data_IF_932779052309
#
_entry.id   IF_932779052309
#
_cell.length_a   1.000
_cell.length_b   1.000
_cell.length_c   1.000
_cell.angle_alpha   90.00
_cell.angle_beta   90.00
_cell.angle_gamma   90.00
#
_symmetry.space_group_name_H-M   'P 1'
#
loop_
_entity.id
_entity.type
_entity.pdbx_description
1 polymer ?
#
# COMPACT_ATOMS: atom_id res chain seq x y z
N UNK A 1 9.30 20.46 -9.45
CA UNK A 1 9.20 20.12 -8.17
C UNK A 1 10.63 20.65 -7.09
N UNK A 2 10.64 20.96 -6.47
CA UNK A 2 11.50 21.31 -5.80
C UNK A 2 12.78 20.65 -5.18
N UNK A 3 13.84 20.92 -5.34
CA UNK A 3 14.93 19.72 -4.79
C UNK A 3 14.77 19.43 -3.72
N UNK A 4 15.08 18.28 -3.52
CA UNK A 4 15.47 17.64 -1.51
C UNK A 4 16.41 18.07 -1.29
N UNK A 5 15.74 18.45 -0.21
CA UNK A 5 16.87 19.28 1.22
C UNK A 5 18.21 18.41 1.46
N UNK A 6 19.72 18.40 0.70
CA UNK A 6 20.97 17.87 1.13
C UNK A 6 21.26 16.99 2.52
N UNK A 7 20.33 17.40 3.20
CA UNK A 7 20.52 17.05 4.94
C UNK A 7 19.74 15.47 4.76
N UNK A 8 18.67 15.26 3.77
CA UNK A 8 17.89 14.15 3.43
C UNK A 8 18.92 13.33 2.50
N UNK A 9 19.43 13.62 1.89
CA UNK A 9 20.11 12.51 1.28
C UNK A 9 21.16 11.17 1.71
N UNK A 10 20.45 9.87 1.31
CA UNK A 10 21.30 8.69 1.58
C UNK A 10 22.14 8.06 0.56
N UNK A 11 22.98 6.89 1.18
CA UNK A 11 24.01 6.49 0.37
C UNK A 11 23.19 5.59 -0.97
N UNK A 12 23.24 5.70 -2.12
CA UNK A 12 23.14 5.30 -3.02
C UNK A 12 23.77 5.63 -4.51
N UNK A 13 23.64 4.23 -5.26
CA UNK A 13 24.42 4.05 -6.45
C UNK A 13 23.29 4.21 -8.12
N UNK A 14 21.99 4.73 -7.62
CA UNK A 14 21.29 4.99 -8.34
C UNK A 14 20.85 6.37 -8.78
N UNK A 15 20.99 6.45 -10.22
CA UNK A 15 21.55 7.78 -11.00
C UNK A 15 19.99 8.26 -10.95
N UNK A 16 19.62 9.05 -10.00
CA UNK A 16 18.47 10.26 -9.79
C UNK A 16 17.19 10.90 -11.07
N UNK A 17 16.94 9.82 -12.14
CA UNK A 17 16.02 10.51 -13.14
C UNK A 17 15.13 8.92 -12.94
N UNK A 18 15.96 8.08 -13.05
CA UNK A 18 15.07 6.59 -13.18
C UNK A 18 14.23 6.39 -11.47
N UNK A 19 14.82 6.82 -10.46
CA UNK A 19 14.69 6.84 -9.12
C UNK A 19 13.07 7.41 -8.43
N UNK A 20 12.74 8.55 -9.34
CA UNK A 20 11.96 9.36 -9.09
C UNK A 20 10.35 8.81 -9.26
N UNK A 21 10.51 8.05 -10.36
CA UNK A 21 9.20 7.60 -10.78
C UNK A 21 9.03 6.28 -10.22
N UNK A 22 10.15 5.46 -9.37
CA UNK A 22 10.12 4.40 -8.43
C UNK A 22 9.33 5.00 -7.35
N UNK A 23 10.22 5.92 -6.73
CA UNK A 23 9.46 6.81 -5.77
C UNK A 23 8.88 6.65 -5.49
N UNK A 24 7.64 7.53 -6.71
CA UNK A 24 6.11 8.31 -6.98
C UNK A 24 5.31 6.75 -6.80
N UNK A 25 5.64 5.79 -7.55
CA UNK A 25 4.80 4.15 -7.24
C UNK A 25 4.90 3.99 -6.12
N UNK A 26 6.13 3.54 -5.34
CA UNK A 26 5.90 3.25 -3.76
C UNK A 26 4.94 4.40 -3.15
N UNK A 27 5.26 5.61 -3.07
CA UNK A 27 4.54 6.17 -2.59
C UNK A 27 2.92 6.04 -2.24
N UNK A 28 2.42 6.21 -3.86
CA UNK A 28 1.37 5.66 -4.10
C UNK A 28 0.89 4.85 -3.37
N UNK A 29 1.41 3.55 -3.43
CA UNK A 29 1.47 2.19 -2.91
C UNK A 29 1.30 2.15 -1.51
N UNK A 30 2.22 2.72 -0.84
CA UNK A 30 1.92 2.99 0.57
C UNK A 30 0.74 4.02 1.35
N UNK A 31 0.51 5.09 0.22
CA UNK A 31 -0.85 5.51 0.48
C UNK A 31 -2.07 4.99 0.19
N UNK A 32 -2.17 3.73 -0.52
CA UNK A 32 -2.83 2.80 -0.99
C UNK A 32 -3.06 1.75 0.85
N UNK A 33 -1.74 1.12 0.59
CA UNK A 33 -1.57 0.54 1.91
C UNK A 33 -2.38 1.02 3.71
N UNK A 34 -2.17 2.57 3.41
CA UNK A 34 -2.62 2.92 4.82
C UNK A 34 -4.26 2.98 4.47
N UNK A 35 -4.69 3.59 3.23
CA UNK A 35 -6.25 3.94 2.94
C UNK A 35 -7.24 2.26 2.90
N UNK A 36 -6.21 0.92 2.65
CA UNK A 36 -6.82 -0.14 2.48
C UNK A 36 -6.92 -0.43 4.52
N UNK A 37 -5.58 -0.55 4.98
CA UNK A 37 -5.77 -1.21 6.39
C UNK A 37 -6.89 0.08 7.53
N UNK A 38 -6.89 1.08 7.13
CA UNK A 38 -8.10 1.70 7.87
C UNK A 38 -9.30 1.46 7.02
N UNK A 39 -9.80 1.25 6.10
CA UNK A 39 -11.14 0.34 5.36
C UNK A 39 -11.23 -0.90 6.12
N UNK A 40 -9.73 -1.60 6.25
CA UNK A 40 -9.85 -3.09 6.86
C UNK A 40 -10.34 -2.96 8.14
N UNK A 41 -9.95 -2.38 8.77
CA UNK A 41 -10.13 -1.91 10.13
C UNK A 41 -11.61 -1.51 10.50
N UNK A 42 -12.17 -0.59 9.76
CA UNK A 42 -13.44 0.34 9.72
C UNK A 42 -14.43 -1.14 9.81
N UNK A 43 -14.16 -2.55 8.41
CA UNK A 43 -15.13 -3.02 8.26
C UNK A 43 -15.39 -4.03 9.22
N UNK A 44 -13.80 -4.29 9.91
CA UNK A 44 -13.81 -4.84 11.39
C UNK A 44 -14.46 -4.39 11.90
N UNK A 45 -14.84 -3.25 12.12
CA UNK A 45 -15.51 -2.72 13.57
C UNK A 45 -16.37 -3.20 13.42
N UNK A 46 -17.62 -2.54 12.21
CA UNK A 46 -18.46 -2.89 11.94
C UNK A 46 -19.17 -3.87 11.21
N UNK A 47 -18.59 -4.80 11.54
CA UNK A 47 -18.78 -6.32 11.11
C UNK A 47 -20.19 -6.97 11.96
N UNK A 48 -20.89 -7.50 11.12
CA UNK A 48 -22.09 -8.19 12.03
C UNK A 48 -22.38 -9.28 10.98
N UNK A 49 -23.56 -10.05 11.33
CA UNK A 49 -24.63 -11.06 11.19
C UNK A 49 -23.91 -12.39 11.70
N UNK A 50 -24.38 -13.55 11.02
CA UNK A 50 -24.38 -14.84 12.02
C UNK A 50 -22.86 -15.37 11.98
N UNK A 51 -21.81 -14.65 10.70
CA UNK A 51 -20.38 -15.08 10.25
C UNK A 51 -19.55 -13.78 11.21
N UNK A 52 -20.02 -12.82 11.97
CA UNK A 52 -19.24 -12.26 12.37
C UNK A 52 -18.05 -12.44 13.29
N UNK A 53 -17.57 -13.53 14.09
CA UNK A 53 -16.34 -13.97 14.47
C UNK A 53 -15.67 -14.16 13.70
N UNK A 54 -15.67 -14.57 12.62
CA UNK A 54 -14.73 -15.17 11.77
C UNK A 54 -14.38 -14.35 10.95
N UNK A 55 -15.37 -13.43 10.34
CA UNK A 55 -15.02 -12.12 9.41
C UNK A 55 -14.20 -11.19 10.48
N UNK A 56 -14.64 -10.68 11.47
CA UNK A 56 -13.55 -10.10 12.09
C UNK A 56 -12.39 -10.37 12.52
N UNK A 57 -12.47 -11.41 13.01
CA UNK A 57 -10.97 -12.20 13.11
C UNK A 57 -9.87 -12.13 11.49
N UNK A 58 -10.77 -12.50 10.30
CA UNK A 58 -9.99 -12.55 9.10
C UNK A 58 -9.67 -11.05 9.08
N UNK A 59 -10.37 -10.35 9.66
CA UNK A 59 -10.17 -8.44 8.63
C UNK A 59 -8.86 -8.37 9.07
N UNK A 60 -9.27 -8.47 10.51
CA UNK A 60 -7.94 -7.91 11.76
C UNK A 60 -6.77 -8.92 11.61
N UNK A 61 -6.33 -9.93 10.91
CA UNK A 61 -5.60 -10.51 10.16
C UNK A 61 -4.72 -9.47 9.24
N UNK A 62 -5.80 -10.05 8.16
CA UNK A 62 -5.59 -9.05 6.96
C UNK A 62 -5.14 -7.38 7.37
N UNK A 63 -5.97 -6.70 8.21
CA UNK A 63 -4.98 -5.60 8.57
C UNK A 63 -3.48 -5.37 8.85
N UNK A 64 -3.22 -6.45 9.60
CA UNK A 64 -2.25 -6.35 10.10
C UNK A 64 -1.06 -6.94 9.24
N UNK A 65 -1.30 -8.01 8.55
CA UNK A 65 -0.49 -8.12 6.79
C UNK A 65 -0.37 -6.70 6.46
N UNK A 66 -1.31 -6.05 6.08
CA UNK A 66 -0.99 -4.57 5.43
C UNK A 66 -0.57 -3.87 6.11
N UNK A 67 -0.72 -3.35 7.20
CA UNK A 67 0.06 -2.56 7.79
C UNK A 67 1.77 -3.19 8.51
N UNK A 68 1.52 -4.17 8.69
CA UNK A 68 3.52 -4.80 7.95
C UNK A 68 4.48 -4.42 7.19
N UNK A 69 3.74 -4.61 5.81
CA UNK A 69 4.58 -3.93 4.89
C UNK A 69 4.90 -2.46 4.78
N UNK A 70 3.92 -1.38 5.25
CA UNK A 70 3.97 0.14 5.01
C UNK A 70 5.41 0.76 5.58
N UNK A 71 6.43 0.00 7.01
CA UNK A 71 7.36 0.59 6.92
C UNK A 71 8.54 0.23 5.95
N UNK A 72 8.60 -1.10 5.68
CA UNK A 72 9.33 -1.85 4.27
C UNK A 72 9.22 -0.70 2.98
N UNK A 73 7.97 -0.15 3.00
CA UNK A 73 7.62 0.62 1.80
C UNK A 73 8.47 1.81 1.73
N UNK A 74 7.77 2.58 3.05
CA UNK A 74 8.52 3.83 3.53
C UNK A 74 10.09 3.54 3.38
N UNK A 75 10.69 3.18 4.19
CA UNK A 75 11.94 2.91 4.10
C UNK A 75 12.67 2.92 2.50
N UNK A 76 11.72 1.95 1.82
CA UNK A 76 12.71 1.76 0.43
C UNK A 76 12.54 2.84 0.06
N UNK A 77 11.57 3.83 -0.14
CA UNK A 77 11.47 5.34 -0.49
C UNK A 77 13.00 5.78 -0.10
N UNK A 78 13.00 5.68 1.15
CA UNK A 78 14.08 6.85 1.97
C UNK A 78 15.57 6.12 1.49
N UNK A 79 15.93 4.82 1.33
CA UNK A 79 17.27 3.81 0.72
C UNK A 79 17.45 4.79 -0.55
N UNK A 80 16.49 4.97 -1.47
CA UNK A 80 16.63 5.66 -2.52
C UNK A 80 17.01 7.09 -2.61
N UNK A 81 17.53 7.85 -1.53
CA UNK A 81 17.44 9.45 -1.34
C UNK A 81 15.95 9.68 -1.54
N UNK A 82 14.72 9.26 -1.79
CA UNK A 82 13.78 10.12 -1.97
C UNK A 82 13.29 10.17 -0.80
N UNK A 83 12.27 11.04 -0.29
CA UNK A 83 11.23 11.74 0.54
C UNK A 83 10.03 10.61 0.48
N UNK A 84 9.01 10.36 1.68
CA UNK A 84 7.98 9.64 1.97
C UNK A 84 7.08 10.49 2.47
N UNK A 85 5.75 9.69 2.69
CA UNK A 85 4.74 10.30 2.93
C UNK A 85 4.56 10.81 4.38
N UNK A 86 4.16 11.69 5.04
CA UNK A 86 4.08 12.64 5.95
C UNK A 86 2.96 12.37 7.11
N UNK A 87 1.82 12.71 6.21
CA UNK A 87 0.38 12.35 7.49
C UNK A 87 -0.46 12.13 6.57
N UNK A 88 -1.62 12.39 7.53
CA UNK A 88 -3.08 11.77 6.97
C UNK A 88 -3.61 12.80 5.77
N UNK A 89 -3.42 13.56 5.69
CA UNK A 89 -3.47 14.63 4.63
C UNK A 89 -2.58 14.36 3.14
N UNK A 90 -1.96 13.73 3.44
CA UNK A 90 -0.58 13.52 2.46
C UNK A 90 -0.84 11.89 2.03
N UNK A 91 -1.31 10.90 2.81
CA UNK A 91 -1.96 9.56 2.83
C UNK A 91 -3.31 9.92 1.22
N UNK A 92 -4.29 11.01 1.94
CA UNK A 92 -5.29 11.03 1.09
C UNK A 92 -5.38 11.58 -0.32
N UNK A 93 -4.05 12.56 -0.25
CA UNK A 93 -3.44 13.10 -1.92
C UNK A 93 -2.96 12.28 -2.70
N UNK A 94 -2.69 11.27 -2.32
CA UNK A 94 -1.63 9.84 -3.14
C UNK A 94 -2.58 8.53 -3.56
N UNK A 95 -3.65 8.22 -2.09
CA UNK A 95 -4.17 7.29 -2.11
C UNK A 95 -5.46 7.52 -3.66
N UNK A 96 -5.14 5.84 -4.48
CA UNK A 96 -6.34 5.44 -5.24
C UNK A 96 -7.17 4.82 -4.55
N UNK A 97 -7.13 4.34 -3.50
CA UNK A 97 -7.98 3.46 -3.05
C UNK A 97 -8.92 4.23 -2.12
N UNK A 98 -10.21 4.51 -2.79
CA UNK A 98 -11.03 5.27 -1.55
C UNK A 98 -11.54 5.18 -0.32
N UNK A 99 -11.81 5.93 0.49
CA UNK A 99 -12.39 5.77 1.48
C UNK A 99 -13.81 5.11 1.50
N UNK A 100 -14.33 4.43 2.65
CA UNK A 100 -15.88 4.26 2.79
C UNK A 100 -16.61 4.36 4.14
N UNK A 101 -17.04 5.90 3.93
CA UNK A 101 -18.04 6.65 5.28
C UNK A 101 -19.13 5.83 5.24
N UNK A 102 -19.84 4.74 5.05
CA UNK A 102 -21.33 4.94 4.63
C UNK A 102 -21.72 4.47 5.82
N UNK A 103 -22.79 5.28 6.03
CA UNK A 103 -23.06 4.64 7.66
C UNK A 103 -23.71 3.00 7.79
N UNK A 104 -23.75 1.91 6.57
CA UNK A 104 -23.89 1.08 6.48
C UNK A 104 -23.41 0.40 5.77
N UNK A 105 -22.52 -0.81 5.34
CA UNK A 105 -22.32 -2.14 4.66
C UNK A 105 -22.63 -3.32 5.15
N UNK A 106 -23.31 -4.13 4.29
CA UNK A 106 -23.30 -5.37 4.29
C UNK A 106 -22.35 -6.61 4.20
N UNK A 107 -22.13 -7.29 5.26
CA UNK A 107 -20.73 -8.00 5.53
C UNK A 107 -20.14 -8.88 3.60
N UNK A 108 -21.32 -9.24 2.95
CA UNK A 108 -20.90 -9.25 1.57
C UNK A 108 -20.19 -8.37 0.60
N UNK A 109 -20.63 -7.13 1.08
CA UNK A 109 -20.26 -6.23 -0.14
C UNK A 109 -18.86 -5.76 0.86
N UNK A 110 -18.87 -5.90 2.04
CA UNK A 110 -17.77 -5.97 2.89
C UNK A 110 -16.34 -6.18 2.15
N UNK A 111 -17.30 -7.44 2.25
CA UNK A 111 -15.88 -8.82 1.79
C UNK A 111 -15.38 -8.60 -0.04
N UNK A 112 -16.43 -8.17 -0.68
CA UNK A 112 -16.45 -7.86 -2.21
C UNK A 112 -15.46 -6.69 -2.74
N UNK A 113 -15.61 -5.77 -1.67
CA UNK A 113 -14.67 -4.68 -1.80
C UNK A 113 -13.60 -5.08 -1.52
N UNK A 114 -13.17 -5.03 -0.46
CA UNK A 114 -11.69 -5.57 0.26
C UNK A 114 -11.18 -6.47 -0.66
N UNK A 115 -11.98 -7.11 -1.14
CA UNK A 115 -11.21 -8.36 -2.14
C UNK A 115 -10.77 -6.83 -3.64
N UNK A 116 -11.66 -6.47 -3.90
CA UNK A 116 -11.86 -5.87 -5.44
C UNK A 116 -10.03 -4.61 -5.18
N UNK A 117 -10.31 -4.04 -3.90
CA UNK A 117 -9.31 -2.97 -3.73
C UNK A 117 -7.71 -3.52 -2.87
N UNK A 118 -7.65 -5.09 -2.51
CA UNK A 118 -6.44 -6.06 -2.74
C UNK A 118 -6.07 -5.69 -4.15
N UNK A 119 -7.01 -6.17 -5.00
CA UNK A 119 -6.80 -6.48 -6.75
C UNK A 119 -6.08 -4.94 -7.29
N UNK A 120 -6.40 -3.94 -6.56
CA UNK A 120 -6.31 -2.71 -7.28
C UNK A 120 -4.70 -2.75 -6.68
N UNK A 121 -4.53 -2.73 -5.59
CA UNK A 121 -3.01 -2.40 -4.90
C UNK A 121 -2.25 -3.60 -5.58
N UNK A 122 -2.66 -4.67 -6.07
CA UNK A 122 -1.85 -5.28 -6.59
C UNK A 122 -1.46 -5.38 -8.16
N UNK A 123 -2.26 -4.39 -8.92
CA UNK A 123 -2.09 -3.26 -9.71
C UNK A 123 -1.19 -2.23 -9.83
N UNK A 124 -1.04 -1.88 -8.66
CA UNK A 124 0.28 -0.38 -8.33
C UNK A 124 1.43 -1.36 -8.04
N UNK A 125 1.17 -1.96 -7.20
CA UNK A 125 2.57 -3.11 -6.91
C UNK A 125 3.41 -3.70 -8.40
N UNK A 126 2.33 -3.99 -8.99
CA UNK A 126 2.61 -4.06 -10.92
C UNK A 126 3.45 -2.86 -11.16
N UNK A 127 2.79 -1.70 -11.31
CA UNK A 127 3.49 -0.26 -11.27
C UNK A 127 4.51 -0.08 -10.93
N UNK A 128 4.77 -0.33 -9.58
CA UNK A 128 5.72 -0.53 -8.90
C UNK A 128 7.38 -1.27 -9.66
N UNK A 129 7.02 -2.51 -9.94
CA UNK A 129 8.00 -3.21 -10.17
C UNK A 129 8.30 -2.89 -11.38
N UNK A 130 7.55 -2.67 -12.78
CA UNK A 130 7.66 -1.93 -14.07
C UNK A 130 8.87 -0.71 -13.97
N UNK A 131 8.54 0.19 -13.20
CA UNK A 131 8.99 1.48 -12.55
C UNK A 131 10.64 0.80 -12.35
N UNK A 132 10.52 -0.11 -11.03
CA UNK A 132 11.78 -0.72 -10.35
C UNK A 132 12.70 -1.02 -11.50
N UNK A 133 12.23 -2.10 -12.33
CA UNK A 133 12.94 -3.04 -13.68
C UNK A 133 13.45 -2.02 -14.50
N UNK A 134 12.58 -0.78 -15.19
CA UNK A 134 13.77 0.37 -15.95
C UNK A 134 14.46 0.95 -15.15
N UNK A 135 14.70 1.06 -13.98
CA UNK A 135 15.76 2.15 -13.02
C UNK A 135 16.60 1.08 -12.92
N UNK A 136 16.58 -0.22 -12.91
CA UNK A 136 17.02 -1.27 -12.76
C UNK A 136 17.43 -1.31 -11.21
N UNK A 137 16.33 -0.45 -10.30
CA UNK A 137 16.11 -1.19 -8.90
C UNK A 137 16.12 -2.62 -8.51
N UNK A 138 16.93 -3.13 -8.66
CA UNK A 138 16.86 -4.60 -8.21
C UNK A 138 16.37 -5.44 -7.15
N UNK A 139 16.75 -4.22 -6.09
CA UNK A 139 16.39 -4.89 -4.34
C UNK A 139 14.57 -4.02 -4.51
N UNK A 140 14.12 -3.30 -5.00
CA UNK A 140 13.01 -2.67 -5.03
C UNK A 140 12.15 -3.40 -5.97
N UNK A 141 12.58 -4.25 -7.35
CA UNK A 141 11.86 -5.13 -7.99
C UNK A 141 11.56 -6.50 -7.58
N UNK A 142 12.49 -7.02 -6.78
CA UNK A 142 12.52 -8.15 -5.78
C UNK A 142 11.72 -8.18 -4.81
N UNK A 143 11.58 -7.19 -3.81
CA UNK A 143 10.88 -7.26 -2.95
C UNK A 143 9.67 -6.70 -3.19
N UNK A 144 9.00 -6.33 -4.25
CA UNK A 144 7.43 -5.97 -4.19
C UNK A 144 6.91 -6.91 -4.93
N UNK A 145 7.76 -8.34 -5.19
CA UNK A 145 6.91 -9.13 -5.84
C UNK A 145 6.22 -10.42 -4.82
N UNK A 146 6.97 -10.09 -3.18
CA UNK A 146 6.87 -10.77 -2.21
C UNK A 146 4.78 -10.22 -1.58
N UNK A 147 4.89 -8.59 -1.83
CA UNK A 147 4.21 -7.54 -1.39
C UNK A 147 2.74 -8.12 -2.38
N UNK A 148 3.41 -8.00 -3.79
CA UNK A 148 2.03 -8.84 -4.51
C UNK A 148 1.49 -9.99 -4.34
N UNK A 149 2.28 -10.99 -4.24
CA UNK A 149 1.67 -12.35 -3.29
C UNK A 149 0.73 -12.25 -2.20
N UNK A 150 1.22 -11.58 -1.40
CA UNK A 150 0.31 -11.13 -0.36
C UNK A 150 -0.82 -10.70 -0.19
N UNK A 151 -0.81 -9.45 -1.65
CA UNK A 151 -2.45 -8.71 -1.78
C UNK A 151 -2.95 -9.87 -2.79
N UNK A 152 -2.51 -11.00 -3.25
CA UNK A 152 -2.97 -11.75 -4.26
C UNK A 152 -4.44 -12.78 -3.16
N UNK A 153 -2.80 -13.10 -1.82
CA UNK A 153 -3.41 -14.16 -1.05
C UNK A 153 -4.89 -13.43 -0.31
N UNK A 154 -4.80 -12.04 0.36
CA UNK A 154 -6.09 -11.54 0.58
C UNK A 154 -7.01 -11.27 0.04
N UNK A 155 -6.60 -11.51 -1.47
CA UNK A 155 -7.94 -11.53 -2.44
C UNK A 155 -8.57 -12.50 -2.27
N UNK A 156 -7.58 -13.69 -2.75
CA UNK A 156 -8.07 -15.14 -2.84
C UNK A 156 -8.71 -15.64 -1.37
N UNK A 157 -8.72 -15.54 -0.31
CA UNK A 157 -8.84 -15.61 0.71
C UNK A 157 -10.59 -14.74 1.46
#
# INVERSE_FOLDING_TARGET
>A
MPATNPALDTPTDLVSNSTKTVAEALNASLADCYALYLKTKNFHWHMSGPHFRDYHLLLDDQAAQILGVTDAIAERVRKTGNTTLRSIGDISRHQSIPDNDKDFVGPTEMLAELREDNLKLVEQFRIVKDAADEAKDNATSGIVDEWTDQAEERAWF
#
